data_IF_405458325037
#
_entry.id   IF_405458325037
#
_cell.length_a   1.000
_cell.length_b   1.000
_cell.length_c   1.000
_cell.angle_alpha   90.00
_cell.angle_beta   90.00
_cell.angle_gamma   90.00
#
_symmetry.space_group_name_H-M   'P 1'
#
loop_
_entity.id
_entity.type
_entity.pdbx_description
1 polymer ?
#
# COMPACT_ATOMS: atom_id res chain seq x y z
N UNK A 1 17.19 -0.54 -27.10
CA UNK A 1 16.80 -1.69 -28.45
C UNK A 1 18.34 -2.50 -28.02
N UNK A 2 18.91 -1.88 -28.34
CA UNK A 2 20.65 -2.63 -28.76
C UNK A 2 21.33 -3.01 -27.94
N UNK A 3 21.39 -2.29 -26.71
CA UNK A 3 22.15 -2.55 -25.14
C UNK A 3 21.29 -4.08 -24.70
N UNK A 4 19.87 -3.91 -24.53
CA UNK A 4 19.26 -5.49 -24.25
C UNK A 4 19.54 -7.17 -24.95
N UNK A 5 19.88 -6.46 -26.11
CA UNK A 5 19.86 -7.63 -27.06
C UNK A 5 21.70 -8.37 -26.77
N UNK A 6 22.66 -7.27 -26.83
CA UNK A 6 23.52 -7.29 -26.45
C UNK A 6 23.80 -8.04 -24.78
N UNK A 7 23.15 -7.45 -23.53
CA UNK A 7 22.58 -8.38 -22.47
C UNK A 7 22.70 -9.33 -22.72
N UNK A 8 21.47 -9.51 -23.49
CA UNK A 8 21.23 -11.26 -23.45
C UNK A 8 22.18 -12.21 -24.32
N UNK A 9 22.70 -11.56 -25.34
CA UNK A 9 23.73 -12.05 -25.55
C UNK A 9 25.01 -12.90 -24.75
N UNK A 10 25.54 -11.63 -23.83
CA UNK A 10 26.44 -12.02 -22.78
C UNK A 10 25.83 -12.77 -21.78
N UNK A 11 24.54 -12.83 -21.11
CA UNK A 11 24.48 -13.83 -20.17
C UNK A 11 24.06 -14.94 -20.96
N UNK A 12 23.84 -15.67 -22.08
CA UNK A 12 23.77 -16.48 -22.66
C UNK A 12 25.02 -17.27 -22.39
N UNK A 13 26.00 -16.38 -22.43
CA UNK A 13 27.53 -17.10 -22.62
C UNK A 13 27.78 -17.84 -21.82
N UNK A 14 27.00 -17.31 -20.23
CA UNK A 14 27.56 -17.73 -18.98
C UNK A 14 26.99 -18.73 -18.30
N UNK A 15 28.13 -20.36 -18.26
CA UNK A 15 27.59 -21.22 -17.84
C UNK A 15 26.70 -21.82 -17.35
N UNK A 16 26.74 -20.66 -15.66
CA UNK A 16 25.83 -21.09 -14.87
C UNK A 16 24.62 -20.35 -15.08
N UNK A 17 23.87 -19.33 -16.30
CA UNK A 17 22.70 -19.06 -16.53
C UNK A 17 22.00 -20.07 -17.16
N UNK A 18 21.07 -20.02 -16.58
CA UNK A 18 19.92 -21.81 -17.14
C UNK A 18 18.92 -20.57 -18.57
N UNK A 19 18.23 -20.32 -17.77
CA UNK A 19 17.16 -19.12 -18.23
C UNK A 19 17.35 -17.82 -18.09
N UNK A 20 16.92 -17.03 -18.81
CA UNK A 20 16.58 -15.80 -18.81
C UNK A 20 15.13 -15.18 -18.64
N UNK A 21 14.86 -14.36 -18.38
CA UNK A 21 13.63 -13.49 -18.39
C UNK A 21 13.14 -12.50 -18.43
N UNK A 22 12.64 -11.93 -19.61
CA UNK A 22 12.27 -10.10 -19.25
C UNK A 22 11.04 -9.99 -18.59
N UNK A 23 11.48 -8.76 -17.72
CA UNK A 23 10.65 -7.91 -16.90
C UNK A 23 10.94 -6.63 -17.20
N UNK A 24 9.24 -5.86 -17.05
CA UNK A 24 9.36 -4.60 -17.04
C UNK A 24 8.42 -4.13 -15.77
N UNK A 25 8.39 -3.36 -15.26
CA UNK A 25 7.65 -2.55 -14.15
C UNK A 25 6.67 -1.23 -14.70
N UNK A 26 5.44 -1.40 -14.63
CA UNK A 26 4.52 -0.85 -14.94
C UNK A 26 4.71 0.64 -14.02
N UNK A 27 4.64 1.61 -14.89
CA UNK A 27 4.99 2.92 -13.33
C UNK A 27 4.10 3.75 -13.22
N UNK A 28 2.63 3.90 -14.16
CA UNK A 28 1.92 4.51 -14.07
C UNK A 28 0.44 3.47 -14.41
N UNK A 29 0.26 2.49 -13.85
CA UNK A 29 -0.74 1.73 -14.18
C UNK A 29 -1.87 1.90 -13.35
N UNK A 30 -1.76 2.60 -12.13
CA UNK A 30 -2.46 2.80 -11.18
C UNK A 30 -3.76 4.27 -12.40
N UNK A 31 -3.33 4.76 -13.03
CA UNK A 31 -3.85 5.97 -13.54
C UNK A 31 -3.83 5.24 -15.08
N UNK A 32 -5.96 5.00 -15.06
CA UNK A 32 -5.79 4.55 -16.45
C UNK A 32 -6.33 4.97 -17.15
N UNK A 33 -5.79 6.42 -17.10
CA UNK A 33 -6.16 7.50 -18.15
C UNK A 33 -5.08 8.10 -19.02
N UNK A 34 -3.86 7.62 -18.37
CA UNK A 34 -2.59 8.02 -18.89
C UNK A 34 -1.57 6.77 -20.12
N UNK A 35 -1.76 7.58 -20.72
CA UNK A 35 -1.18 6.57 -22.10
C UNK A 35 0.24 6.17 -22.26
N UNK A 36 1.49 6.53 -20.61
CA UNK A 36 2.47 6.12 -20.67
C UNK A 36 2.64 4.76 -20.60
N UNK A 37 1.65 4.10 -19.53
CA UNK A 37 1.20 2.43 -19.92
C UNK A 37 1.47 2.03 -20.99
N UNK A 38 0.75 2.29 -21.91
CA UNK A 38 0.43 1.49 -23.28
C UNK A 38 1.83 1.83 -23.93
N UNK A 39 2.34 2.65 -24.09
CA UNK A 39 4.07 3.06 -24.23
C UNK A 39 4.60 2.62 -23.91
N UNK A 40 4.70 2.29 -22.59
CA UNK A 40 5.71 1.59 -21.90
C UNK A 40 5.71 -0.20 -21.99
N UNK A 41 4.36 -0.40 -22.31
CA UNK A 41 4.08 -1.96 -22.95
C UNK A 41 4.56 -1.90 -24.34
N UNK A 42 4.43 -0.89 -25.27
CA UNK A 42 4.61 -0.77 -26.71
C UNK A 42 6.24 -1.29 -26.74
N UNK A 43 6.62 -0.23 -25.93
CA UNK A 43 7.91 -0.55 -25.83
C UNK A 43 8.59 -2.01 -25.30
N UNK A 44 8.07 -2.45 -24.45
CA UNK A 44 8.56 -3.96 -23.63
C UNK A 44 8.17 -4.84 -24.85
N UNK A 45 7.10 -4.60 -26.03
CA UNK A 45 6.76 -5.65 -27.19
C UNK A 45 8.27 -5.84 -27.99
N UNK A 46 9.02 -4.49 -27.87
CA UNK A 46 10.21 -4.65 -29.18
C UNK A 46 10.76 -5.45 -29.21
N UNK A 47 11.24 -5.89 -27.47
CA UNK A 47 12.03 -7.00 -26.76
C UNK A 47 11.35 -8.65 -26.86
N UNK A 48 10.12 -8.92 -27.29
CA UNK A 48 9.12 -9.50 -26.29
C UNK A 48 9.28 -10.47 -28.19
N UNK A 49 9.08 -9.73 -28.90
CA UNK A 49 9.02 -10.49 -30.38
C UNK A 49 9.95 -11.49 -30.60
N UNK A 50 9.61 -12.95 -30.75
CA UNK A 50 10.19 -14.47 -30.64
C UNK A 50 11.44 -14.61 -29.71
N UNK A 51 10.74 -13.87 -27.99
CA UNK A 51 12.22 -14.33 -27.18
C UNK A 51 11.99 -15.37 -26.55
N UNK A 52 13.20 -16.11 -26.61
CA UNK A 52 12.92 -17.81 -26.09
C UNK A 52 12.91 -17.48 -24.28
N UNK A 53 11.83 -17.40 -23.72
CA UNK A 53 12.53 -17.74 -22.42
C UNK A 53 10.57 -16.47 -21.87
N UNK A 54 10.50 -16.29 -20.42
CA UNK A 54 9.55 -16.03 -19.99
C UNK A 54 9.60 -14.52 -20.12
N UNK A 55 8.29 -14.12 -19.59
CA UNK A 55 8.05 -12.70 -19.65
C UNK A 55 7.17 -12.04 -18.34
N UNK A 56 7.14 -10.92 -17.67
CA UNK A 56 6.73 -10.31 -16.76
C UNK A 56 6.02 -8.65 -17.17
N UNK A 57 4.98 -8.11 -16.58
CA UNK A 57 4.89 -7.03 -17.45
C UNK A 57 3.79 -6.16 -16.26
N UNK A 58 3.06 -7.16 -15.64
CA UNK A 58 1.66 -6.96 -14.97
C UNK A 58 1.93 -6.97 -13.31
N UNK A 59 2.12 -5.73 -12.79
CA UNK A 59 1.94 -5.38 -11.87
C UNK A 59 0.18 -5.65 -11.14
N UNK A 60 -0.27 -4.90 -10.30
CA UNK A 60 -1.28 -5.10 -9.48
C UNK A 60 -2.63 -4.58 -10.04
N UNK A 61 -1.97 -3.28 -10.75
CA UNK A 61 -3.09 -2.20 -11.40
C UNK A 61 -3.09 -2.78 -12.69
N UNK A 62 -2.02 -2.88 -13.35
CA UNK A 62 -1.99 -4.14 -14.70
C UNK A 62 -3.15 -5.03 -15.10
N UNK A 63 -3.20 -6.22 -13.61
CA UNK A 63 -4.30 -7.21 -13.16
C UNK A 63 -5.31 -6.73 -13.15
N UNK A 64 -5.47 -5.45 -12.78
CA UNK A 64 -6.97 -5.33 -12.13
C UNK A 64 -7.76 -4.26 -13.20
N UNK A 65 -7.11 -3.63 -13.81
CA UNK A 65 -7.28 -2.58 -14.58
C UNK A 65 -7.24 -2.88 -16.47
N UNK A 66 -5.81 -3.35 -16.56
CA UNK A 66 -5.20 -3.50 -18.28
C UNK A 66 -6.05 -4.38 -18.75
N UNK A 67 -6.48 -5.35 -18.35
CA UNK A 67 -6.51 -6.78 -18.79
C UNK A 67 -6.61 -7.10 -20.38
N UNK A 68 -7.58 -6.45 -21.05
CA UNK A 68 -7.50 -6.47 -22.23
C UNK A 68 -6.29 -5.68 -23.50
N UNK A 69 -5.57 -4.97 -22.76
CA UNK A 69 -4.58 -4.30 -23.09
C UNK A 69 -3.22 -5.16 -22.83
N UNK A 70 -3.18 -5.70 -21.84
CA UNK A 70 -1.45 -6.32 -20.73
C UNK A 70 -1.73 -7.72 -20.88
N UNK A 71 -2.88 -8.12 -19.93
CA UNK A 71 -3.19 -9.53 -19.96
C UNK A 71 -3.22 -10.49 -21.08
N UNK A 72 -2.75 -10.28 -22.11
CA UNK A 72 -3.36 -10.93 -23.79
C UNK A 72 -1.68 -11.33 -23.73
N UNK A 73 -1.80 -12.48 -23.22
CA UNK A 73 0.00 -13.57 -23.29
C UNK A 73 -0.04 -13.26 -25.00
N UNK A 74 -0.85 -14.08 -25.98
CA UNK A 74 -0.61 -13.78 -27.32
C UNK A 74 0.17 -12.79 -27.96
N UNK A 75 -0.18 -11.82 -27.41
CA UNK A 75 0.42 -10.37 -28.20
C UNK A 75 2.01 -10.19 -27.96
N UNK A 76 2.59 -10.69 -26.77
CA UNK A 76 3.87 -11.03 -26.45
C UNK A 76 5.06 -11.60 -27.26
N UNK A 77 4.11 -12.87 -28.26
CA UNK A 77 4.86 -13.57 -29.38
C UNK A 77 6.55 -13.91 -28.59
N UNK A 78 6.29 -14.41 -27.49
CA UNK A 78 7.47 -15.41 -26.32
C UNK A 78 7.21 -16.75 -26.60
N UNK A 79 8.25 -17.60 -26.70
CA UNK A 79 8.12 -18.77 -26.27
C UNK A 79 8.03 -19.60 -24.55
N UNK A 80 7.80 -18.78 -23.71
CA UNK A 80 8.07 -18.95 -22.65
C UNK A 80 6.61 -18.80 -21.69
N UNK A 81 6.19 -18.51 -20.37
CA UNK A 81 5.48 -18.14 -19.70
C UNK A 81 5.25 -16.85 -19.75
N UNK A 82 3.80 -16.39 -19.28
CA UNK A 82 3.93 -14.83 -18.90
C UNK A 82 3.43 -14.51 -17.65
N UNK A 83 4.24 -14.40 -16.82
CA UNK A 83 4.17 -13.97 -15.24
C UNK A 83 3.57 -12.71 -14.97
N UNK A 84 2.63 -12.75 -13.91
CA UNK A 84 1.84 -11.69 -13.17
C UNK A 84 2.72 -11.24 -11.45
N UNK A 85 3.19 -9.92 -11.35
CA UNK A 85 3.56 -10.17 -9.95
C UNK A 85 2.36 -9.10 -9.35
N UNK A 86 1.60 -9.67 -8.83
CA UNK A 86 0.59 -8.52 -7.92
C UNK A 86 1.08 -8.68 -6.45
N UNK A 87 1.28 -7.36 -6.11
CA UNK A 87 1.79 -6.84 -4.74
C UNK A 87 0.20 -6.61 -3.79
N UNK A 88 0.21 -5.27 -3.87
CA UNK A 88 -0.57 -4.49 -3.13
C UNK A 88 -1.97 -5.40 -2.71
N UNK A 89 -2.34 -5.83 -4.68
CA UNK A 89 -3.55 -6.58 -4.33
C UNK A 89 -3.96 -7.68 -3.62
N UNK A 90 -2.45 -8.42 -3.29
CA UNK A 90 -2.85 -9.60 -2.58
C UNK A 90 -3.11 -9.09 -1.30
N UNK A 91 -2.63 -7.74 -0.12
CA UNK A 91 -2.91 -7.55 0.86
C UNK A 91 -4.26 -7.08 0.56
N UNK A 92 -5.40 -7.09 -0.18
CA UNK A 92 -6.50 -6.77 -0.51
C UNK A 92 -6.54 -4.89 -0.17
N UNK A 93 -5.46 -4.19 -1.08
CA UNK A 93 -5.73 -3.17 -1.16
C UNK A 93 -5.72 -2.81 -2.56
N UNK A 94 -6.21 -1.40 -3.24
CA UNK A 94 -6.77 -1.15 -3.91
C UNK A 94 -5.61 -0.52 -4.60
N UNK A 95 -4.92 -0.30 -5.91
CA UNK A 95 -3.66 -0.16 -6.47
C UNK A 95 -4.34 1.83 -7.20
N UNK A 96 -5.64 1.49 -7.50
CA UNK A 96 -6.18 2.88 -7.91
C UNK A 96 -6.57 3.87 -6.83
N UNK A 97 -6.49 5.38 -6.74
CA UNK A 97 -7.12 6.32 -5.94
C UNK A 97 -8.61 6.71 -5.84
N UNK A 98 -9.40 5.89 -7.53
CA UNK A 98 -10.64 6.42 -7.64
C UNK A 98 -11.60 5.18 -7.29
N UNK A 99 -10.86 3.85 -7.18
CA UNK A 99 -11.82 2.91 -6.63
C UNK A 99 -11.33 2.01 -4.83
N UNK A 100 -12.14 1.85 -4.53
CA UNK A 100 -12.37 0.90 -3.94
C UNK A 100 -11.73 -0.47 -3.27
N UNK A 101 -10.99 -0.90 -2.11
CA UNK A 101 -10.60 -2.33 -2.17
C UNK A 101 -12.24 -3.37 -2.62
N UNK A 102 -13.12 -2.66 -2.04
CA UNK A 102 -14.75 -3.57 -2.37
C UNK A 102 -15.08 -2.85 -3.51
N UNK A 103 -15.07 -2.53 -4.22
CA UNK A 103 -15.22 -2.28 -5.61
C UNK A 103 -14.61 -3.66 -6.84
N UNK A 104 -13.48 -3.57 -6.50
CA UNK A 104 -12.21 -4.29 -6.89
C UNK A 104 -12.65 -5.86 -6.45
N UNK A 105 -13.58 -6.35 -5.44
CA UNK A 105 -13.49 -7.66 -4.96
C UNK A 105 -12.53 -7.92 -4.26
N UNK A 106 -11.86 -7.24 -3.85
CA UNK A 106 -10.63 -7.05 -2.67
C UNK A 106 -11.01 -7.64 -1.72
N UNK A 107 -10.21 -8.10 -0.62
CA UNK A 107 -10.47 -8.43 0.78
C UNK A 107 -9.27 -8.03 1.46
N UNK A 108 -9.50 -7.32 2.43
CA UNK A 108 -8.42 -7.19 3.30
C UNK A 108 -7.70 -8.59 3.93
N UNK A 109 -6.31 -8.68 3.93
CA UNK A 109 -5.70 -10.49 4.25
C UNK A 109 -5.15 -9.80 5.67
N UNK A 110 -4.88 -8.50 6.10
CA UNK A 110 -3.76 -8.30 7.36
C UNK A 110 -4.73 -7.44 8.18
N UNK A 111 -4.87 -7.56 9.33
CA UNK A 111 -5.34 -6.18 10.81
C UNK A 111 -4.12 -6.16 11.45
N UNK A 112 -4.04 -4.80 11.89
CA UNK A 112 -3.30 -4.63 12.88
C UNK A 112 -4.14 -3.64 13.61
N UNK A 113 -3.63 -4.09 15.07
CA UNK A 113 -4.77 -3.45 16.21
C UNK A 113 -3.81 -3.30 17.63
N UNK A 114 -3.90 -2.50 18.49
CA UNK A 114 -3.37 -1.69 19.33
C UNK A 114 -4.84 -1.77 20.55
N UNK A 115 -4.45 -2.03 21.97
CA UNK A 115 -5.05 -2.10 22.99
C UNK A 115 -5.09 0.04 23.40
N UNK A 116 -6.67 0.24 24.05
CA UNK A 116 -6.72 1.56 24.42
C UNK A 116 -5.80 1.21 26.23
N UNK A 117 -4.83 1.79 26.43
CA UNK A 117 -4.86 1.47 27.62
C UNK A 117 -4.40 2.93 29.30
N UNK A 118 -5.53 4.04 28.36
CA UNK A 118 -5.16 4.98 29.11
C UNK A 118 -6.20 5.59 28.60
N UNK A 119 -7.08 6.71 29.49
CA UNK A 119 -8.11 8.06 28.97
C UNK A 119 -7.71 8.69 30.02
N UNK A 120 -7.49 10.17 29.03
CA UNK A 120 -6.97 11.39 30.05
C UNK A 120 -8.39 12.40 29.62
N UNK A 121 -8.67 13.15 30.68
CA UNK A 121 -9.72 14.67 30.13
C UNK A 121 -8.69 15.70 29.94
N UNK A 122 -8.59 16.05 28.76
CA UNK A 122 -7.48 17.31 28.29
C UNK A 122 -8.92 18.48 27.98
N UNK A 123 -8.27 19.81 28.10
CA UNK A 123 -8.74 21.13 28.17
C UNK A 123 -8.04 21.51 27.30
N UNK A 124 -9.33 22.16 26.54
CA UNK A 124 -8.95 23.48 25.17
C UNK A 124 -7.58 24.05 25.61
N UNK A 125 -6.93 23.71 24.37
CA UNK A 125 -4.91 24.82 24.68
C UNK A 125 -4.21 23.78 25.19
N UNK A 126 -4.63 22.49 25.43
CA UNK A 126 -3.89 21.49 26.00
C UNK A 126 -3.04 21.09 24.79
N UNK A 127 -1.83 20.74 24.58
CA UNK A 127 -0.85 20.18 23.92
C UNK A 127 -0.66 18.63 23.85
N UNK A 128 -0.44 17.96 23.20
CA UNK A 128 0.00 16.34 23.36
C UNK A 128 1.42 15.89 22.35
N UNK A 129 2.11 15.18 23.06
CA UNK A 129 3.34 14.56 21.77
C UNK A 129 3.98 14.99 21.77
N UNK A 130 5.17 14.72 21.35
CA UNK A 130 6.85 15.54 21.12
C UNK A 130 6.62 16.92 20.58
N UNK A 131 7.40 17.67 21.07
CA UNK A 131 7.09 19.14 20.35
C UNK A 131 5.32 19.75 19.97
N UNK A 132 4.91 19.37 21.04
CA UNK A 132 3.40 19.89 21.45
C UNK A 132 3.13 20.08 20.06
N UNK A 133 3.13 19.47 19.25
CA UNK A 133 2.66 19.61 17.58
C UNK A 133 1.07 19.33 17.30
N UNK A 134 0.71 19.08 18.45
CA UNK A 134 -0.83 18.90 18.23
C UNK A 134 -1.65 19.75 19.56
N UNK A 135 -2.40 20.69 19.30
CA UNK A 135 -3.01 21.28 20.45
C UNK A 135 -4.43 21.46 20.19
N UNK A 136 -5.23 21.02 21.18
CA UNK A 136 -6.99 20.55 21.43
C UNK A 136 -7.43 21.97 21.15
N UNK A 137 -8.85 21.87 20.36
CA UNK A 137 -9.61 23.53 20.15
C UNK A 137 -10.43 23.63 20.58
N UNK A 138 -11.03 22.12 21.51
CA UNK A 138 -11.91 22.06 22.15
C UNK A 138 -11.38 21.08 23.28
N UNK A 139 -12.46 20.79 25.04
CA UNK A 139 -12.14 19.73 25.65
C UNK A 139 -12.75 18.31 24.89
N UNK A 140 -12.01 17.58 25.53
CA UNK A 140 -12.03 16.16 25.06
C UNK A 140 -11.14 15.23 25.90
N UNK A 141 -11.32 13.72 25.08
CA UNK A 141 -10.70 12.97 26.01
C UNK A 141 -9.44 12.83 25.49
N UNK A 142 -8.60 12.21 25.97
CA UNK A 142 -7.06 11.96 25.40
C UNK A 142 -7.06 10.16 25.23
N UNK A 143 -7.19 9.53 24.32
CA UNK A 143 -6.71 8.07 24.57
C UNK A 143 -5.14 7.58 24.14
N UNK A 144 -4.79 7.00 25.08
CA UNK A 144 -3.55 6.17 24.97
C UNK A 144 -3.20 4.77 24.66
N UNK A 145 -2.78 4.46 23.59
CA UNK A 145 -2.95 3.42 22.57
C UNK A 145 -1.57 2.67 22.55
N UNK A 146 -1.35 1.19 22.86
CA UNK A 146 0.30 0.48 22.94
C UNK A 146 0.41 0.39 21.80
N UNK A 147 1.11 1.07 20.65
CA UNK A 147 1.47 0.88 19.29
C UNK A 147 2.60 2.06 19.35
N UNK A 148 3.89 2.15 18.63
CA UNK A 148 4.42 3.41 18.58
C UNK A 148 5.52 2.74 16.99
N UNK A 149 6.03 3.63 17.04
CA UNK A 149 6.87 3.36 15.62
C UNK A 149 7.87 2.38 16.17
N UNK A 150 8.35 1.86 17.53
CA UNK A 150 9.11 0.30 17.58
C UNK A 150 8.34 -0.75 16.83
N UNK A 151 7.27 -0.91 17.20
CA UNK A 151 6.01 -1.84 16.77
C UNK A 151 6.20 -2.15 15.01
N UNK A 152 6.31 -1.13 14.26
CA UNK A 152 6.38 -0.96 12.70
C UNK A 152 5.22 0.37 12.44
N UNK A 153 4.61 1.16 13.12
CA UNK A 153 3.49 2.10 13.14
C UNK A 153 4.56 3.42 12.32
N UNK A 154 3.93 3.84 11.61
CA UNK A 154 5.02 4.69 10.79
C UNK A 154 4.97 6.04 12.01
N UNK A 155 5.97 6.74 12.43
CA UNK A 155 5.97 8.01 13.04
C UNK A 155 5.88 9.33 12.35
N UNK A 156 5.74 8.82 10.69
CA UNK A 156 5.56 9.99 9.80
C UNK A 156 3.86 10.10 9.63
N UNK A 157 2.94 9.67 10.29
CA UNK A 157 1.67 9.81 9.74
C UNK A 157 0.93 10.65 10.73
N UNK A 158 0.45 11.39 9.99
CA UNK A 158 -0.19 12.86 10.60
C UNK A 158 -1.15 12.80 11.29
N UNK A 159 -1.16 14.01 12.34
CA UNK A 159 -2.87 13.96 13.01
C UNK A 159 -3.78 14.11 12.45
N UNK A 160 -4.83 13.84 12.78
CA UNK A 160 -6.07 13.44 11.93
C UNK A 160 -5.96 12.08 11.42
N UNK A 161 -4.97 11.57 11.12
CA UNK A 161 -5.11 10.12 10.58
C UNK A 161 -6.20 8.99 11.50
N UNK A 162 -7.12 8.49 10.41
CA UNK A 162 -7.95 7.92 11.51
C UNK A 162 -7.76 6.66 11.94
N UNK A 163 -8.48 6.35 12.60
CA UNK A 163 -8.60 4.59 13.50
C UNK A 163 -9.55 4.38 13.52
N UNK A 164 -10.09 3.16 13.82
CA UNK A 164 -11.23 2.77 14.17
C UNK A 164 -11.36 2.01 15.56
N UNK A 165 -11.96 2.78 16.36
CA UNK A 165 -12.07 2.24 18.03
C UNK A 165 -13.86 2.18 18.16
N UNK A 166 -14.41 0.92 18.41
CA UNK A 166 -15.43 0.39 18.60
C UNK A 166 -16.57 0.82 18.00
N UNK A 167 -15.70 0.68 16.35
CA UNK A 167 -16.64 0.53 15.37
C UNK A 167 -16.85 2.30 14.65
N UNK A 168 -16.30 3.28 15.43
CA UNK A 168 -16.41 4.65 15.02
C UNK A 168 -15.22 4.87 14.89
N UNK A 169 -14.85 6.21 14.04
CA UNK A 169 -13.71 6.67 13.40
C UNK A 169 -13.15 7.93 14.64
N UNK A 170 -11.96 7.74 14.90
CA UNK A 170 -11.36 8.57 15.64
C UNK A 170 -9.98 8.52 15.41
N UNK A 171 -9.39 9.83 15.78
CA UNK A 171 -8.20 10.53 15.04
C UNK A 171 -7.12 10.16 15.86
N UNK A 172 -5.65 9.83 14.96
CA UNK A 172 -4.60 10.60 15.48
C UNK A 172 -4.44 11.87 15.97
N UNK A 173 -3.16 12.10 17.01
CA UNK A 173 -2.86 13.32 17.45
C UNK A 173 -1.85 13.47 18.01
N UNK A 174 -0.69 14.40 17.61
CA UNK A 174 0.52 14.53 17.75
C UNK A 174 1.07 13.55 16.92
N UNK A 175 2.67 13.12 17.54
CA UNK A 175 3.43 12.39 17.13
C UNK A 175 3.67 11.82 17.48
N UNK A 176 3.79 9.94 16.96
CA UNK A 176 4.09 8.95 17.65
C UNK A 176 5.16 8.76 18.18
N UNK A 177 4.98 8.29 19.27
CA UNK A 177 6.84 7.71 20.30
C UNK A 177 7.02 6.38 20.15
N UNK A 178 7.51 5.83 20.15
CA UNK A 178 8.48 4.31 20.59
C UNK A 178 7.37 3.03 20.48
N UNK A 179 6.77 3.69 21.50
CA UNK A 179 5.83 1.91 22.09
C UNK A 179 4.67 2.70 22.14
N UNK A 180 4.00 4.56 21.99
CA UNK A 180 2.84 4.70 22.21
C UNK A 180 2.52 5.39 21.26
N UNK A 181 1.11 5.71 20.88
CA UNK A 181 0.49 6.91 20.15
C UNK A 181 -0.96 7.26 20.99
N UNK A 182 -1.18 8.35 20.11
CA UNK A 182 -2.66 9.11 21.05
C UNK A 182 -3.43 9.64 20.14
N UNK A 183 -4.60 8.88 20.36
CA UNK A 183 -5.76 9.12 19.92
C UNK A 183 -7.02 10.60 20.29
N UNK A 184 -7.86 11.31 19.65
CA UNK A 184 -8.80 12.22 20.20
C UNK A 184 -9.73 11.17 20.50
N UNK A 185 -10.43 10.71 21.68
CA UNK A 185 -11.76 10.46 21.33
C UNK A 185 -12.95 11.15 21.79
N UNK A 186 -12.65 12.42 21.71
CA UNK A 186 -14.00 13.69 21.88
C UNK A 186 -14.74 13.02 23.28
N UNK A 187 -15.69 13.95 23.48
CA UNK A 187 -16.09 13.68 24.38
C UNK A 187 -17.65 12.61 24.70
N UNK A 188 -17.37 12.09 25.87
CA UNK A 188 -18.76 10.87 26.17
C UNK A 188 -18.95 9.91 25.28
N UNK A 189 -17.45 9.53 25.08
CA UNK A 189 -17.61 8.41 23.74
C UNK A 189 -17.61 7.14 24.45
N UNK A 190 -17.97 7.06 25.91
CA UNK A 190 -18.19 5.76 26.53
C UNK A 190 -16.86 4.53 26.13
N UNK A 191 -15.99 4.82 25.66
CA UNK A 191 -14.72 4.00 25.40
C UNK A 191 -14.03 3.76 26.53
N UNK A 192 -13.37 2.32 26.90
CA UNK A 192 -12.59 1.87 28.10
C UNK A 192 -11.18 1.08 27.77
N UNK A 193 -10.50 1.66 28.91
CA UNK A 193 -9.45 0.94 28.80
C UNK A 193 -9.17 -0.62 28.48
N UNK A 194 -8.46 -0.95 27.70
CA UNK A 194 -8.65 -2.26 26.98
C UNK A 194 -9.23 -2.95 25.95
N UNK A 195 -9.94 -1.76 25.23
CA UNK A 195 -10.67 -1.52 24.17
C UNK A 195 -9.78 -1.56 22.66
N UNK A 196 -10.25 -2.45 21.66
CA UNK A 196 -9.37 -2.75 20.63
C UNK A 196 -9.30 -1.42 19.60
N UNK A 197 -7.78 -1.09 19.08
CA UNK A 197 -8.04 0.25 18.28
C UNK A 197 -7.65 -0.76 17.38
N UNK A 198 -8.66 -0.57 16.03
CA UNK A 198 -7.98 -0.87 14.45
C UNK A 198 -6.90 0.41 13.98
N UNK A 199 -5.82 -0.10 13.51
CA UNK A 199 -4.92 0.90 12.81
C UNK A 199 -4.84 0.61 11.57
N UNK A 200 -5.29 -0.39 11.02
CA UNK A 200 -5.49 -1.20 9.75
C UNK A 200 -6.03 -2.09 9.70
N UNK A 201 -6.95 -2.13 8.60
CA UNK A 201 -7.99 -3.15 7.97
C UNK A 201 -8.89 -2.88 7.67
N UNK A 202 -10.31 -3.90 8.17
CA UNK A 202 -11.65 -4.28 7.38
C UNK A 202 -12.31 -3.03 8.10
N UNK A 203 -12.75 -1.78 7.01
CA UNK A 203 -13.72 -1.04 7.65
C UNK A 203 -13.35 0.32 8.18
N UNK A 204 -11.50 0.63 8.12
CA UNK A 204 -10.95 2.02 7.86
C UNK A 204 -11.24 2.73 6.33
#
# INVERSE_FOLDING_TARGET
PRQVRELIHSLRSIKCVREIGLMTHLANADNINDHKTIHQKNTFLQFTDKFDGDISIANSAALLGWQSEILTPKKYNNNGDFWIRPGISLYGISPFTDKTSASLGLQPVMKFEADLIDIKSVSKGDSVGYGGTWTFSSNSNLGIISVGYGDGYSRYLPSGTPVLLNGRKVTLVGLISMDLAAVDLGLNSGDKIGDKVLLWGEGL
#
